data_IF_152751441582
#
_entry.id   IF_152751441582
#
_cell.length_a   1.000
_cell.length_b   1.000
_cell.length_c   1.000
_cell.angle_alpha   90.00
_cell.angle_beta   90.00
_cell.angle_gamma   90.00
#
_symmetry.space_group_name_H-M   'P 1'
#
loop_
_entity.id
_entity.type
_entity.pdbx_description
1 polymer ?
#
# COMPACT_ATOMS: atom_id res chain seq x y z
N UNK A 1 40.19 19.02 7.60
CA UNK A 1 39.07 18.94 8.04
C UNK A 1 37.52 18.54 7.18
N UNK A 2 37.23 17.53 7.78
CA UNK A 2 36.06 16.89 7.15
C UNK A 2 34.70 17.73 6.99
N UNK A 3 34.30 17.25 5.61
CA UNK A 3 32.40 17.09 5.57
C UNK A 3 32.41 16.41 4.36
N UNK A 4 32.49 15.72 4.17
CA UNK A 4 31.17 14.74 3.57
C UNK A 4 30.37 15.42 2.78
N UNK A 5 30.82 15.30 1.01
CA UNK A 5 30.12 15.16 0.08
C UNK A 5 29.50 13.86 0.02
N UNK A 6 28.19 13.38 0.89
CA UNK A 6 27.43 13.10 0.83
C UNK A 6 26.28 12.83 -0.36
N UNK A 7 27.07 12.45 -1.65
CA UNK A 7 26.01 11.91 -3.09
C UNK A 7 24.69 11.25 -2.39
N UNK A 8 23.53 11.63 -2.42
CA UNK A 8 22.19 10.98 -2.33
C UNK A 8 21.90 10.54 -3.04
N UNK A 9 22.62 9.42 -3.60
CA UNK A 9 22.12 8.38 -4.23
C UNK A 9 21.04 7.72 -4.19
N UNK A 10 19.96 8.41 -5.08
CA UNK A 10 18.59 8.19 -5.09
C UNK A 10 18.13 6.25 -5.18
N UNK A 11 17.74 5.50 -5.26
CA UNK A 11 17.54 4.16 -5.30
C UNK A 11 16.44 4.29 -6.55
N UNK A 12 16.68 4.95 -7.76
CA UNK A 12 16.14 4.92 -8.81
C UNK A 12 15.31 3.55 -9.73
N UNK A 13 14.81 2.63 -8.72
CA UNK A 13 14.41 0.82 -9.08
C UNK A 13 13.19 1.40 -9.34
N UNK A 14 12.84 1.69 -10.31
CA UNK A 14 11.56 1.82 -11.89
C UNK A 14 11.96 -0.22 -11.85
N UNK A 15 11.69 -0.80 -11.05
CA UNK A 15 11.47 -1.70 -11.31
C UNK A 15 9.88 -2.13 -12.24
N UNK A 16 10.22 -2.39 -13.79
CA UNK A 16 9.29 -2.91 -14.64
C UNK A 16 8.49 -4.24 -13.95
N UNK A 17 7.35 -4.02 -13.21
CA UNK A 17 6.67 -4.99 -12.51
C UNK A 17 6.09 -6.25 -13.72
N UNK A 18 6.48 -7.12 -13.84
CA UNK A 18 5.62 -8.08 -15.01
C UNK A 18 4.13 -8.15 -14.03
N UNK A 19 2.90 -7.92 -15.00
CA UNK A 19 1.53 -8.41 -14.58
C UNK A 19 1.53 -9.40 -13.45
N UNK A 20 2.53 -10.44 -13.93
CA UNK A 20 2.18 -11.65 -13.01
C UNK A 20 2.83 -11.35 -11.65
N UNK A 21 3.73 -10.94 -11.74
CA UNK A 21 4.41 -10.08 -10.25
C UNK A 21 3.36 -9.38 -9.96
N UNK A 22 2.66 -8.92 -10.25
CA UNK A 22 1.79 -7.38 -9.69
C UNK A 22 0.88 -8.22 -8.94
N UNK A 23 0.19 -9.13 -9.71
CA UNK A 23 -0.95 -10.03 -9.23
C UNK A 23 -0.31 -10.59 -7.52
N UNK A 24 0.78 -11.21 -7.74
CA UNK A 24 1.14 -11.97 -6.52
C UNK A 24 1.71 -10.72 -5.58
N UNK A 25 2.23 -9.89 -5.66
CA UNK A 25 2.10 -9.21 -4.72
C UNK A 25 0.85 -8.45 -4.38
N UNK A 26 0.18 -7.99 -4.85
CA UNK A 26 -1.02 -7.98 -4.23
C UNK A 26 -1.68 -8.28 -2.83
N UNK A 27 -1.73 -10.05 -3.69
CA UNK A 27 -2.38 -11.26 -2.83
C UNK A 27 -1.21 -11.79 -1.24
N UNK A 28 -0.11 -11.40 -1.72
CA UNK A 28 0.45 -11.20 -0.49
C UNK A 28 0.67 -9.71 0.44
N UNK A 29 0.04 -9.00 0.48
CA UNK A 29 -0.47 -7.52 0.54
C UNK A 29 -1.34 -7.70 1.05
N UNK A 30 -2.86 -8.46 0.95
CA UNK A 30 -3.59 -8.81 1.37
C UNK A 30 -3.74 -9.60 2.66
N UNK A 31 -2.85 -10.38 2.67
CA UNK A 31 -2.83 -11.57 3.59
C UNK A 31 -1.74 -10.90 4.87
N UNK A 32 -0.79 -9.80 4.36
CA UNK A 32 -0.63 -9.16 5.29
C UNK A 32 -0.90 -8.53 6.05
N UNK A 33 -1.93 -7.65 5.53
CA UNK A 33 -2.72 -6.95 5.96
C UNK A 33 -3.99 -7.63 7.08
N UNK A 34 -3.74 -8.85 7.56
CA UNK A 34 -4.61 -9.45 8.57
C UNK A 34 -4.73 -8.61 9.27
N UNK A 35 -3.02 -7.99 9.97
CA UNK A 35 -3.29 -7.12 10.74
C UNK A 35 -3.13 -5.80 10.58
N UNK A 36 -3.63 -4.55 10.96
CA UNK A 36 -3.08 -3.48 10.28
C UNK A 36 -1.98 -3.13 10.23
N UNK A 37 -1.51 -2.63 9.37
CA UNK A 37 -0.52 -2.29 8.39
C UNK A 37 -0.18 -0.80 8.58
N UNK A 38 0.97 -0.15 8.73
CA UNK A 38 0.95 1.64 8.09
C UNK A 38 1.51 1.28 6.53
N UNK A 39 1.16 2.05 5.60
CA UNK A 39 1.82 2.30 4.36
C UNK A 39 3.57 1.70 4.14
N UNK A 40 4.06 2.10 5.04
CA UNK A 40 5.84 1.91 5.28
C UNK A 40 5.95 0.67 5.53
N UNK A 41 5.09 -0.37 6.76
CA UNK A 41 5.57 -1.56 7.24
C UNK A 41 5.01 -2.23 5.17
N UNK A 42 3.76 -2.11 4.67
CA UNK A 42 3.33 -2.36 3.68
C UNK A 42 4.50 -2.20 2.33
N UNK A 43 4.99 -1.47 2.23
CA UNK A 43 6.20 -1.18 1.35
C UNK A 43 7.35 -1.59 1.69
N UNK A 44 7.62 -2.00 2.57
CA UNK A 44 9.03 -2.67 3.33
C UNK A 44 8.85 -4.21 2.80
N UNK A 45 7.71 -4.43 3.08
CA UNK A 45 7.04 -6.22 2.83
C UNK A 45 7.51 -6.74 1.49
N UNK A 46 7.29 -5.80 0.79
CA UNK A 46 7.28 -6.21 -0.34
C UNK A 46 8.47 -5.33 -1.02
N UNK A 47 9.27 -4.88 -1.29
CA UNK A 47 10.66 -4.71 -1.03
C UNK A 47 10.73 -3.06 -2.04
N UNK A 48 9.02 -2.52 -1.48
CA UNK A 48 9.52 -0.75 -2.72
C UNK A 48 9.40 0.38 -2.01
N UNK A 49 10.57 1.12 -2.50
CA UNK A 49 10.74 2.29 -1.69
C UNK A 49 10.20 4.07 -2.40
N UNK A 50 9.65 3.89 -3.61
CA UNK A 50 8.54 4.55 -4.08
C UNK A 50 7.16 4.44 -3.51
N UNK A 51 7.11 5.57 -2.89
CA UNK A 51 5.76 5.82 -2.26
C UNK A 51 4.35 6.01 -3.07
N UNK A 52 4.93 6.71 -4.33
CA UNK A 52 4.12 7.27 -5.29
C UNK A 52 3.84 5.84 -6.30
N UNK A 53 4.48 5.19 -6.40
CA UNK A 53 4.32 3.84 -7.34
C UNK A 53 3.37 3.14 -6.65
N UNK A 54 3.85 2.79 -5.04
CA UNK A 54 3.18 1.89 -4.07
C UNK A 54 1.78 2.28 -3.76
N UNK A 55 1.56 3.75 -3.82
CA UNK A 55 0.25 3.87 -3.74
C UNK A 55 -1.13 3.76 -5.11
N UNK A 56 -0.17 4.21 -6.41
CA UNK A 56 -1.12 4.03 -7.72
C UNK A 56 -0.82 2.57 -8.11
N UNK A 57 0.23 1.61 -8.06
CA UNK A 57 -0.49 0.62 -8.24
C UNK A 57 -0.60 -0.83 -7.25
N UNK A 58 -0.49 -0.52 -6.03
CA UNK A 58 -0.95 -1.78 -5.14
C UNK A 58 -2.12 -0.89 -4.26
N UNK A 59 -2.12 0.33 -3.01
CA UNK A 59 -2.64 0.47 -2.13
C UNK A 59 -3.95 1.09 -2.71
N UNK A 60 -4.29 2.22 -3.99
CA UNK A 60 -5.63 2.16 -4.04
C UNK A 60 -6.29 1.32 -5.22
N UNK A 61 -5.84 0.51 -5.78
CA UNK A 61 -6.20 -0.76 -6.22
C UNK A 61 -7.25 -1.43 -5.04
N UNK A 62 -5.87 -2.32 -4.21
CA UNK A 62 -6.54 -2.62 -3.09
C UNK A 62 -8.22 -2.27 -2.05
N UNK A 63 -7.84 -1.08 -2.10
CA UNK A 63 -9.20 -0.41 -1.58
C UNK A 63 -10.01 -0.20 -2.68
N UNK A 64 -10.47 0.01 -3.85
CA UNK A 64 -10.91 0.60 -4.59
C UNK A 64 -11.76 -1.16 -4.51
N UNK A 65 -10.90 -1.80 -4.71
CA UNK A 65 -11.36 -3.17 -5.02
C UNK A 65 -11.93 -4.10 -3.73
N UNK A 66 -11.93 -3.16 -2.54
CA UNK A 66 -12.59 -4.22 -1.05
C UNK A 66 -11.79 -4.80 -0.54
N UNK A 67 -10.77 -5.12 -0.64
CA UNK A 67 -9.70 -5.95 0.15
C UNK A 67 -9.46 -5.65 0.95
N UNK A 68 -9.11 -4.36 1.07
CA UNK A 68 -8.09 -3.80 2.47
C UNK A 68 -8.96 -2.64 2.77
N UNK A 69 -9.18 -2.37 4.11
CA UNK A 69 -9.53 -0.57 4.55
C UNK A 69 -8.78 -0.18 5.15
N UNK A 70 -8.66 1.70 5.32
CA UNK A 70 -8.82 2.41 6.18
C UNK A 70 -8.81 2.36 7.80
N UNK A 71 -8.24 2.30 8.41
CA UNK A 71 -8.64 1.98 9.86
C UNK A 71 -9.43 3.55 10.41
N UNK A 72 -8.62 4.97 9.76
CA UNK A 72 -9.11 5.85 10.28
C UNK A 72 -9.72 7.01 8.82
N UNK A 73 -10.87 6.61 8.13
CA UNK A 73 -11.39 6.85 7.10
C UNK A 73 -11.51 8.38 7.23
N UNK A 74 -11.95 9.11 8.16
CA UNK A 74 -12.17 10.45 8.07
C UNK A 74 -10.66 11.01 8.14
N UNK A 75 -9.83 10.81 8.80
CA UNK A 75 -8.35 11.01 8.23
C UNK A 75 -7.66 10.41 7.76
N UNK A 76 -8.11 10.43 6.33
CA UNK A 76 -6.77 9.85 5.29
C UNK A 76 -5.32 9.76 5.54
N UNK A 77 -5.29 11.26 5.55
CA UNK A 77 -3.68 11.89 5.70
C UNK A 77 -2.81 11.87 7.29
N UNK A 78 -3.59 10.95 7.68
CA UNK A 78 -3.20 11.00 9.51
C UNK A 78 -1.82 9.93 9.48
N UNK A 79 -0.96 10.59 10.24
CA UNK A 79 0.53 9.66 10.73
C UNK A 79 0.22 8.35 11.59
N UNK A 80 -1.28 8.29 11.91
CA UNK A 80 -1.52 6.91 12.54
C UNK A 80 -2.46 5.94 11.82
N UNK A 81 -2.59 6.49 10.15
CA UNK A 81 -3.54 5.75 9.13
C UNK A 81 -2.74 4.51 9.30
N UNK A 82 -3.35 3.39 8.86
CA UNK A 82 -3.17 2.27 8.56
C UNK A 82 -4.21 1.19 7.84
N UNK A 83 -4.03 0.29 7.35
CA UNK A 83 -4.41 -0.29 6.78
C UNK A 83 -4.86 -2.04 6.81
N UNK A 84 -6.28 -2.76 6.74
CA UNK A 84 -6.39 -4.27 7.09
C UNK A 84 -7.28 -4.60 6.47
N UNK A 85 -7.37 -6.46 5.99
CA UNK A 85 -7.87 -6.63 5.54
C UNK A 85 -9.18 -6.63 5.55
N UNK A 86 -10.07 -6.28 4.33
CA UNK A 86 -11.35 -6.94 4.97
C UNK A 86 -12.27 -8.46 5.02
N UNK A 87 -12.25 -8.67 6.14
CA UNK A 87 -13.04 -10.19 6.56
C UNK A 87 -14.10 -9.85 5.45
N UNK A 88 -14.43 -10.28 4.19
CA UNK A 88 -15.26 -10.59 3.55
C UNK A 88 -16.04 -11.88 4.48
N UNK A 89 -16.94 -11.70 5.68
CA UNK A 89 -17.63 -12.33 5.91
C UNK A 89 -19.29 -12.24 5.57
N UNK A 90 -19.80 -13.00 4.86
CA UNK A 90 -20.83 -12.54 4.17
C UNK A 90 -21.58 -11.65 4.92
N UNK A 91 -21.97 -10.70 4.22
CA UNK A 91 -22.69 -9.68 5.07
C UNK A 91 -21.89 -8.45 4.78
N UNK A 92 -21.68 -7.56 3.69
CA UNK A 92 -22.23 -5.95 3.84
C UNK A 92 -22.34 -5.14 2.57
N UNK A 93 -23.02 -5.06 1.98
CA UNK A 93 -23.20 -3.49 1.23
C UNK A 93 -22.53 -2.98 0.42
N UNK A 94 -22.64 -3.23 -0.48
CA UNK A 94 -23.01 -1.80 -1.66
C UNK A 94 -22.60 -0.57 -0.72
N UNK A 95 -21.46 -0.01 -1.18
CA UNK A 95 -21.10 1.67 -1.29
C UNK A 95 -21.33 2.22 -2.57
N UNK A 96 -22.45 1.91 -3.57
CA UNK A 96 -22.34 2.95 -4.81
C UNK A 96 -22.80 4.52 -4.45
N UNK A 97 -20.90 5.07 -4.59
CA UNK A 97 -21.27 6.24 -5.16
C UNK A 97 -21.03 6.57 -6.47
N UNK A 98 -21.64 6.88 -7.65
CA UNK A 98 -21.04 7.40 -8.61
C UNK A 98 -20.89 8.98 -8.53
N UNK A 99 -20.07 9.56 -9.05
CA UNK A 99 -19.17 10.79 -9.07
C UNK A 99 -20.30 11.09 -10.18
#
# INVERSE_FOLDING_TARGET
>A
MNRSDQARVAPQDTHQVAPQDLKQRLLELIEFCIMPRSKREMMDYIGLTDSKNFRERYLVPLLNAGKIEMTIPDKPNSKNQKYKKVNIGVESRAFNVQF
#
